data_IF_228349820206
#
_entry.id   IF_228349820206
#
_cell.length_a   1.000
_cell.length_b   1.000
_cell.length_c   1.000
_cell.angle_alpha   90.00
_cell.angle_beta   90.00
_cell.angle_gamma   90.00
#
_symmetry.space_group_name_H-M   'P 1'
#
loop_
_entity.id
_entity.type
_entity.pdbx_description
1 polymer ?
#
# COMPACT_ATOMS: atom_id res chain seq x y z
N UNK A 1 5.80 14.31 4.70
CA UNK A 1 6.62 13.49 3.70
C UNK A 1 5.90 12.69 2.57
N UNK A 2 7.01 12.60 1.50
CA UNK A 2 6.10 11.70 0.52
C UNK A 2 7.64 10.49 0.33
N UNK A 3 7.06 9.46 -0.09
CA UNK A 3 8.01 8.38 -0.62
C UNK A 3 7.24 7.96 -1.77
N UNK A 4 8.12 7.55 -3.00
CA UNK A 4 7.77 6.92 -3.88
C UNK A 4 8.84 5.69 -4.53
N UNK A 5 7.86 4.73 -4.75
CA UNK A 5 8.94 3.94 -5.21
C UNK A 5 7.88 3.02 -6.79
N UNK A 6 8.94 2.08 -7.56
CA UNK A 6 8.56 1.42 -8.62
C UNK A 6 9.11 0.24 -8.75
N UNK A 7 8.33 -0.39 -9.80
CA UNK A 7 8.72 -1.78 -9.95
C UNK A 7 7.72 -2.30 -10.97
N UNK A 8 8.83 -3.32 -12.17
CA UNK A 8 8.03 -3.73 -13.11
C UNK A 8 7.76 -5.23 -12.96
N UNK A 9 6.71 -5.91 -13.40
CA UNK A 9 5.91 -6.61 -13.20
C UNK A 9 5.33 -7.75 -15.06
N UNK A 10 5.48 -8.81 -14.89
CA UNK A 10 5.69 -9.60 -16.18
C UNK A 10 4.18 -9.41 -16.59
N UNK A 11 2.79 -9.04 -15.87
CA UNK A 11 1.49 -9.42 -16.08
C UNK A 11 1.01 -8.17 -16.66
N UNK A 12 -0.05 -8.31 -17.14
CA UNK A 12 -0.81 -6.68 -18.37
C UNK A 12 -1.36 -6.22 -16.75
N UNK A 13 -1.80 -4.71 -16.97
CA UNK A 13 -2.14 -3.70 -16.19
C UNK A 13 -3.66 -4.28 -15.38
N UNK A 14 -4.43 -5.20 -15.92
CA UNK A 14 -6.14 -5.45 -15.17
C UNK A 14 -5.30 -6.60 -14.76
N UNK A 15 -4.56 -7.51 -15.04
CA UNK A 15 -4.24 -8.76 -14.14
C UNK A 15 -3.72 -8.77 -13.17
N UNK A 16 -2.37 -7.30 -13.01
CA UNK A 16 -1.82 -7.00 -11.85
C UNK A 16 -2.88 -6.21 -10.74
N UNK A 17 -3.89 -5.42 -11.80
CA UNK A 17 -4.71 -4.67 -10.80
C UNK A 17 -5.48 -5.40 -9.95
N UNK A 18 -6.46 -6.81 -10.68
CA UNK A 18 -6.98 -7.95 -10.07
C UNK A 18 -6.35 -8.52 -8.21
N UNK A 19 -5.09 -8.31 -8.89
CA UNK A 19 -4.29 -8.86 -7.36
C UNK A 19 -3.78 -7.90 -6.51
N UNK A 20 -3.67 -6.66 -6.78
CA UNK A 20 -3.40 -5.67 -5.86
C UNK A 20 -4.71 -5.46 -5.29
N UNK A 21 -5.79 -5.08 -5.84
CA UNK A 21 -7.50 -4.97 -5.03
C UNK A 21 -7.82 -6.01 -4.12
N UNK A 22 -7.42 -6.87 -4.86
CA UNK A 22 -7.78 -8.58 -3.96
C UNK A 22 -7.04 -8.27 -2.60
N UNK A 23 -7.63 -7.18 -1.46
CA UNK A 23 -6.75 -7.08 -0.39
C UNK A 23 -7.17 -8.21 1.01
N UNK A 24 -7.86 -8.87 0.32
CA UNK A 24 -8.17 -10.20 1.85
C UNK A 24 -6.71 -10.88 1.71
N UNK A 25 -6.45 -10.90 0.18
CA UNK A 25 -5.64 -12.18 -0.35
C UNK A 25 -3.89 -11.78 0.59
N UNK A 26 -3.85 -10.48 1.03
CA UNK A 26 -2.38 -9.76 1.07
C UNK A 26 -1.77 -10.79 1.79
N UNK A 27 -2.16 -10.94 3.25
CA UNK A 27 -1.73 -11.64 3.94
C UNK A 27 -0.34 -12.89 3.51
N UNK A 28 -0.97 -13.36 2.64
CA UNK A 28 -0.33 -15.02 1.56
C UNK A 28 0.36 -14.10 0.46
N UNK A 29 0.85 -12.90 0.28
CA UNK A 29 1.12 -12.05 -0.63
C UNK A 29 2.29 -11.44 -0.51
N UNK A 30 2.27 -10.64 0.73
CA UNK A 30 3.08 -9.31 1.72
C UNK A 30 3.59 -9.91 2.90
N UNK A 31 4.46 -10.54 3.10
CA UNK A 31 5.36 -10.90 4.16
C UNK A 31 5.31 -10.57 5.78
N UNK A 32 5.04 -8.84 5.52
CA UNK A 32 4.84 -8.02 6.74
C UNK A 32 3.27 -7.89 6.85
N UNK A 33 2.43 -8.72 6.38
CA UNK A 33 1.17 -8.47 6.86
C UNK A 33 0.58 -9.67 7.49
N UNK A 34 0.43 -9.61 8.55
CA UNK A 34 0.13 -11.04 8.95
C UNK A 34 -1.83 -11.36 8.92
N UNK A 35 -2.89 -10.60 9.10
CA UNK A 35 -4.04 -10.53 8.79
C UNK A 35 -4.55 -8.98 8.09
N UNK A 36 -5.95 -9.27 7.01
CA UNK A 36 -6.42 -8.64 6.50
C UNK A 36 -8.13 -8.72 7.57
N UNK A 37 -8.99 -8.03 7.87
CA UNK A 37 -10.41 -8.11 8.27
C UNK A 37 -11.09 -7.09 7.74
N UNK A 38 -12.19 -7.39 6.67
CA UNK A 38 -13.03 -6.73 6.10
C UNK A 38 -14.01 -5.97 7.97
N UNK A 39 -14.08 -4.70 7.58
CA UNK A 39 -14.77 -4.18 8.52
C UNK A 39 -16.28 -3.95 8.19
N UNK A 40 -16.17 -3.33 6.77
CA UNK A 40 -17.70 -2.66 6.33
C UNK A 40 -18.11 -4.65 5.14
N UNK A 41 -19.31 -4.70 5.71
CA UNK A 41 -20.06 -5.66 4.61
C UNK A 41 -20.42 -5.47 3.23
N UNK A 42 -20.37 -6.44 2.72
CA UNK A 42 -20.35 -6.21 0.63
C UNK A 42 -19.21 -6.39 0.51
N UNK A 43 -19.38 -6.36 -0.77
CA UNK A 43 -17.78 -6.37 -1.58
C UNK A 43 -17.06 -5.28 -1.70
N UNK A 44 -15.60 -5.52 -1.76
CA UNK A 44 -14.35 -4.87 -1.85
C UNK A 44 -15.23 -3.20 -2.37
N UNK A 45 -15.06 -1.98 -2.22
CA UNK A 45 -15.59 -0.57 -3.10
C UNK A 45 -14.72 0.25 -2.01
N UNK A 46 -14.81 1.40 -3.14
CA UNK A 46 -14.66 2.62 -2.17
C UNK A 46 -15.59 3.12 -1.10
N UNK A 47 -14.84 3.15 -0.22
CA UNK A 47 -15.69 3.22 1.25
C UNK A 47 -15.13 2.46 2.13
N UNK A 48 -15.07 1.15 2.14
CA UNK A 48 -14.29 -0.17 2.56
C UNK A 48 -13.63 0.31 3.52
N UNK A 49 -13.80 -0.46 5.03
CA UNK A 49 -12.91 -0.03 6.02
C UNK A 49 -12.29 -1.41 5.97
N UNK A 50 -10.89 -1.88 6.51
CA UNK A 50 -10.11 -2.82 6.66
C UNK A 50 -9.12 -2.44 8.41
N UNK A 51 -9.35 -3.90 8.78
CA UNK A 51 -8.06 -3.83 9.92
C UNK A 51 -7.05 -4.72 9.58
N UNK A 52 -5.72 -4.26 9.74
CA UNK A 52 -4.87 -4.58 8.99
C UNK A 52 -3.75 -4.55 10.46
N UNK A 53 -3.71 -6.09 10.41
CA UNK A 53 -2.42 -6.42 11.55
C UNK A 53 -1.18 -6.92 10.97
N UNK A 54 -0.04 -5.86 10.92
CA UNK A 54 1.55 -6.03 10.32
C UNK A 54 2.26 -6.39 11.18
N UNK A 55 3.71 -6.55 10.78
CA UNK A 55 4.93 -6.07 11.51
C UNK A 55 5.82 -5.03 10.85
N UNK A 56 6.14 -4.22 11.59
CA UNK A 56 6.69 -2.62 11.13
C UNK A 56 8.05 -2.75 12.14
N UNK A 57 9.09 -2.00 11.61
CA UNK A 57 10.27 -2.27 12.55
C UNK A 57 10.36 -3.56 13.32
N UNK A 58 10.20 -4.58 13.12
CA UNK A 58 10.18 -6.04 13.90
C UNK A 58 9.02 -5.83 15.04
N UNK A 59 7.60 -5.17 15.46
CA UNK A 59 6.92 -4.72 16.03
C UNK A 59 5.48 -5.00 15.59
N UNK A 60 4.51 -5.83 16.11
CA UNK A 60 3.36 -5.38 15.25
C UNK A 60 2.70 -4.76 15.71
N UNK A 61 1.60 -4.15 14.59
CA UNK A 61 1.18 -3.03 14.25
C UNK A 61 -0.29 -3.05 13.99
N UNK A 62 -1.26 -2.85 14.49
CA UNK A 62 -2.71 -3.06 14.21
C UNK A 62 -3.00 -1.84 13.73
N UNK A 63 -4.34 -1.63 12.64
CA UNK A 63 -4.28 0.03 12.33
C UNK A 63 -5.79 -0.26 11.33
N UNK A 64 -6.82 0.48 11.14
CA UNK A 64 -7.68 0.52 10.59
C UNK A 64 -7.63 1.32 9.49
N UNK A 65 -7.52 1.18 8.19
CA UNK A 65 -7.39 2.04 6.92
C UNK A 65 -8.93 1.78 6.21
N UNK A 66 -9.43 2.59 5.16
CA UNK A 66 -10.15 2.69 4.27
C UNK A 66 -9.79 2.90 3.03
N UNK A 67 -10.59 1.87 2.19
CA UNK A 67 -10.34 2.25 0.97
C UNK A 67 -10.87 3.39 0.14
N UNK A 68 -10.19 4.27 -0.82
CA UNK A 68 -10.52 5.99 -0.87
C UNK A 68 -11.23 5.60 -2.09
N UNK A 69 -10.24 5.17 -2.76
CA UNK A 69 -10.47 4.84 -4.31
C UNK A 69 -10.32 3.52 -4.80
N UNK A 70 -10.89 3.13 -5.77
CA UNK A 70 -10.57 1.67 -6.86
C UNK A 70 -10.87 2.71 -8.54
N UNK A 71 -9.83 2.78 -9.09
CA UNK A 71 -9.92 3.15 -10.20
C UNK A 71 -9.28 2.00 -11.09
N UNK A 72 -10.06 1.14 -11.95
CA UNK A 72 -9.68 0.01 -12.91
C UNK A 72 -9.33 0.16 -13.48
N UNK A 73 -7.98 -0.12 -13.85
CA UNK A 73 -7.17 -1.34 -13.38
C UNK A 73 -5.69 -0.21 -13.48
N UNK A 74 -6.28 0.76 -12.68
CA UNK A 74 -4.78 2.19 -12.43
C UNK A 74 -4.36 2.23 -11.11
N UNK A 75 -5.50 2.43 -10.31
CA UNK A 75 -5.13 3.18 -8.93
C UNK A 75 -6.02 2.22 -7.86
N UNK A 76 -5.52 2.11 -6.57
CA UNK A 76 -6.43 1.73 -5.37
C UNK A 76 -5.43 2.38 -4.17
N UNK A 77 -6.10 3.43 -3.69
CA UNK A 77 -5.66 4.65 -2.63
C UNK A 77 -6.35 4.15 -1.15
N UNK A 78 -5.57 3.89 -0.14
CA UNK A 78 -5.51 3.37 0.82
C UNK A 78 -5.31 5.01 1.64
N UNK A 79 -6.62 5.03 2.95
CA UNK A 79 -6.14 6.17 4.04
C UNK A 79 -5.85 5.48 5.34
N UNK A 80 -5.32 5.97 6.05
CA UNK A 80 -5.24 5.47 7.39
C UNK A 80 -5.21 7.04 8.58
N UNK A 81 -6.01 6.69 9.05
CA UNK A 81 -6.80 8.37 10.31
C UNK A 81 -6.17 7.71 11.67
N UNK A 82 -4.55 7.76 11.75
CA UNK A 82 -3.82 7.73 13.20
C UNK A 82 -4.46 8.86 14.42
N UNK A 83 -4.44 8.46 15.06
CA UNK A 83 -4.63 9.60 16.08
C UNK A 83 -3.35 10.81 15.79
N UNK A 84 -2.55 10.62 15.53
CA UNK A 84 -0.67 11.12 15.62
C UNK A 84 -0.58 12.05 13.86
N UNK A 85 -0.81 10.64 12.90
CA UNK A 85 -0.56 10.52 11.65
C UNK A 85 -1.61 10.51 10.85
N UNK A 86 -1.88 11.04 9.82
CA UNK A 86 -2.50 10.89 8.41
C UNK A 86 -1.96 10.71 7.42
N UNK A 87 -1.65 9.35 6.79
CA UNK A 87 -1.48 9.19 5.59
C UNK A 87 -2.42 8.41 4.62
N UNK A 88 -1.89 8.03 3.29
CA UNK A 88 -2.43 7.89 2.39
C UNK A 88 -1.58 6.65 1.75
N UNK A 89 -2.06 5.90 0.81
CA UNK A 89 -0.68 5.05 -0.13
C UNK A 89 -1.50 4.60 -1.47
N UNK A 90 -1.27 4.92 -2.14
CA UNK A 90 -1.64 4.78 -3.75
C UNK A 90 -0.24 3.46 -4.11
N UNK A 91 -1.59 2.12 -4.93
CA UNK A 91 -0.84 1.37 -5.82
C UNK A 91 -1.19 2.01 -6.86
N UNK A 92 -0.54 2.28 -7.99
CA UNK A 92 -0.50 2.54 -9.05
C UNK A 92 -0.17 1.50 -9.98
N UNK A 93 -0.96 1.58 -10.88
CA UNK A 93 -0.31 0.47 -12.10
C UNK A 93 -0.26 0.90 -13.54
N UNK A 94 0.72 1.09 -14.45
CA UNK A 94 0.41 1.36 -15.50
C UNK A 94 1.03 0.30 -16.81
N UNK A 95 0.94 0.40 -17.92
CA UNK A 95 1.08 -0.56 -18.84
C UNK A 95 2.73 0.14 -19.26
N UNK A 96 3.37 -1.13 -19.42
CA UNK A 96 4.73 -0.29 -20.14
C UNK A 96 4.75 -1.30 -21.56
N UNK A 97 5.87 -0.41 -22.53
CA UNK A 97 6.28 -0.60 -23.84
C UNK A 97 6.56 -2.19 -23.59
N UNK A 98 6.08 -2.73 -24.51
CA UNK A 98 6.37 -4.22 -24.84
C UNK A 98 5.57 -5.28 -24.22
N UNK A 99 4.89 -5.16 -23.38
CA UNK A 99 3.43 -5.44 -22.39
C UNK A 99 4.85 -5.60 -20.93
N UNK A 100 3.83 -6.13 -20.34
CA UNK A 100 3.64 -6.28 -18.59
C UNK A 100 3.07 -4.72 -18.31
N UNK A 101 3.75 -4.42 -16.76
CA UNK A 101 3.37 -3.37 -16.24
C UNK A 101 4.36 -2.85 -15.10
N UNK A 102 4.25 -1.28 -14.72
CA UNK A 102 4.72 -0.91 -13.80
C UNK A 102 4.22 -0.53 -12.43
N UNK A 103 4.12 -0.67 -12.04
CA UNK A 103 3.48 -0.64 -10.19
C UNK A 103 4.23 0.11 -9.59
N UNK A 104 3.91 1.37 -8.92
CA UNK A 104 4.22 2.29 -8.08
C UNK A 104 3.49 2.61 -6.38
N UNK A 105 4.36 2.39 -5.87
CA UNK A 105 3.91 2.68 -4.46
C UNK A 105 3.68 4.09 -4.09
N UNK A 106 3.20 4.79 -4.02
CA UNK A 106 3.42 6.31 -3.35
C UNK A 106 2.85 6.39 -2.07
N UNK A 107 3.44 6.89 -1.13
CA UNK A 107 3.45 6.99 0.26
C UNK A 107 3.31 8.47 0.20
N UNK A 108 1.66 9.13 1.20
CA UNK A 108 2.25 10.31 1.46
C UNK A 108 1.81 10.46 3.31
N UNK A 109 2.77 11.42 3.92
CA UNK A 109 1.75 11.30 5.33
C UNK A 109 1.48 13.04 5.92
N UNK A 110 1.07 13.44 6.26
CA UNK A 110 1.28 15.13 7.72
C UNK A 110 0.94 14.54 8.52
N UNK A 111 1.16 15.15 9.99
CA UNK A 111 0.99 14.91 11.14
C UNK A 111 -0.61 15.91 11.05
N UNK A 112 -1.55 14.87 11.71
CA UNK A 112 -2.72 14.96 12.76
C UNK A 112 -2.85 16.11 13.74
N UNK A 113 -1.67 16.34 14.92
CA UNK A 113 -1.50 17.22 15.80
C UNK A 113 -0.64 18.30 15.53
N UNK A 114 -0.50 19.55 15.88
CA UNK A 114 -0.06 20.54 15.92
C UNK A 114 1.42 20.04 16.68
N UNK A 115 1.28 19.66 17.82
CA UNK A 115 3.18 18.87 18.32
C UNK A 115 3.69 18.23 17.35
N UNK A 116 2.64 17.14 16.56
CA UNK A 116 3.55 16.39 15.86
C UNK A 116 3.72 17.43 14.17
N UNK A 117 3.59 18.47 13.80
CA UNK A 117 3.93 19.13 12.92
C UNK A 117 4.78 19.96 13.30
N UNK A 118 5.30 20.58 14.80
CA UNK A 118 6.38 21.12 14.97
C UNK A 118 7.41 19.74 15.19
N UNK A 119 7.69 19.19 15.51
CA UNK A 119 8.08 17.79 15.53
C UNK A 119 9.10 17.31 14.17
N UNK A 120 8.29 17.54 13.33
CA UNK A 120 8.00 16.88 11.95
C UNK A 120 9.53 17.05 11.38
N UNK A 121 9.91 18.50 11.36
CA UNK A 121 11.54 18.64 10.71
C UNK A 121 12.56 17.54 11.27
N UNK A 122 12.35 17.24 12.63
CA UNK A 122 13.38 16.61 13.18
C UNK A 122 13.38 14.87 13.10
N UNK A 123 12.06 14.45 13.22
CA UNK A 123 11.93 13.42 12.81
C UNK A 123 11.38 12.46 11.32
N UNK A 124 11.39 13.55 10.79
CA UNK A 124 11.21 13.08 9.15
C UNK A 124 12.11 12.18 8.59
N UNK A 125 13.48 12.65 8.77
CA UNK A 125 14.37 12.28 7.94
C UNK A 125 14.80 10.73 8.50
N UNK A 126 14.79 10.36 9.18
CA UNK A 126 14.42 9.35 10.15
C UNK A 126 13.62 8.67 9.87
N UNK A 127 12.61 8.65 9.94
CA UNK A 127 11.31 8.25 9.87
C UNK A 127 11.09 7.82 8.19
N UNK A 128 11.62 8.88 7.54
CA UNK A 128 11.29 8.33 5.62
C UNK A 128 12.25 7.26 5.22
N UNK A 129 13.72 7.00 6.43
CA UNK A 129 14.43 5.87 5.50
C UNK A 129 13.86 4.35 5.84
N UNK A 130 13.27 4.26 7.26
CA UNK A 130 12.32 3.81 7.88
C UNK A 130 11.69 3.07 7.16
N UNK A 131 10.80 4.00 6.66
CA UNK A 131 9.33 3.45 6.05
C UNK A 131 10.15 3.21 4.41
N UNK A 132 10.50 3.68 3.68
CA UNK A 132 11.25 3.47 3.00
C UNK A 132 11.71 1.83 2.36
N UNK A 133 13.05 1.56 3.71
CA UNK A 133 12.84 0.26 4.18
C UNK A 133 11.58 -0.91 4.21
N UNK A 134 10.72 -0.69 4.99
CA UNK A 134 8.97 -1.44 4.87
C UNK A 134 8.70 -1.23 3.42
N UNK A 135 8.40 -0.43 2.79
CA UNK A 135 7.76 -0.30 1.78
C UNK A 135 8.71 -0.80 0.36
N UNK A 136 10.01 -0.71 0.70
CA UNK A 136 11.10 -1.70 -0.32
C UNK A 136 10.64 -3.08 -0.12
N UNK A 137 10.79 -3.52 0.81
CA UNK A 137 10.48 -5.05 1.42
C UNK A 137 8.62 -5.33 0.60
N UNK A 138 7.58 -4.31 0.90
CA UNK A 138 6.43 -4.73 0.20
C UNK A 138 6.30 -4.70 -1.14
N UNK A 139 6.61 -3.81 -1.77
CA UNK A 139 6.59 -3.83 -3.36
C UNK A 139 7.13 -5.54 -3.80
N UNK A 140 8.57 -5.58 -3.70
CA UNK A 140 9.26 -7.25 -4.49
C UNK A 140 7.73 -8.23 -4.56
N UNK A 141 7.47 -8.15 -3.25
CA UNK A 141 6.23 -9.54 -2.65
C UNK A 141 5.06 -9.05 -3.52
N UNK A 142 4.82 -7.96 -3.82
CA UNK A 142 3.21 -7.82 -4.78
C UNK A 142 3.72 -7.88 -5.99
N UNK A 143 5.34 -7.50 -6.80
CA UNK A 143 5.74 -8.13 -8.17
C UNK A 143 5.99 -9.19 -8.09
N UNK A 144 6.08 -10.03 -7.51
CA UNK A 144 6.34 -11.77 -7.52
C UNK A 144 4.82 -12.41 -7.63
N UNK A 145 3.76 -12.60 -6.78
CA UNK A 145 2.41 -12.24 -7.27
C UNK A 145 1.77 -12.34 -8.23
N UNK A 146 1.88 -10.55 -9.05
CA UNK A 146 1.69 -10.57 -10.01
C UNK A 146 2.79 -11.04 -10.88
N UNK A 147 3.60 -11.25 -10.91
CA UNK A 147 4.42 -11.82 -12.33
C UNK A 147 4.04 -13.54 -12.11
N UNK A 148 4.05 -14.04 -10.93
CA UNK A 148 3.18 -15.93 -11.22
C UNK A 148 1.84 -16.06 -11.85
N UNK A 149 1.23 -14.85 -12.16
CA UNK A 149 0.32 -14.97 -13.18
C UNK A 149 0.55 -14.87 -14.60
N UNK A 150 1.89 -14.83 -15.21
CA UNK A 150 2.23 -14.51 -16.17
C UNK A 150 2.12 -13.64 -16.91
N UNK A 151 1.86 -13.45 -18.39
CA UNK A 151 2.07 -12.08 -19.60
C UNK A 151 0.78 -12.46 -20.15
N UNK A 152 -0.03 -12.59 -19.65
CA UNK A 152 -1.58 -12.62 -20.01
C UNK A 152 -2.17 -12.00 -20.61
#
# INVERSE_FOLDING_TARGET
MQIELAKTAASRPATAFAIVANVVDWPEIISSIKSIEVLTPGPIRAGTRLREDRIIFGRGLTQELEIATIERPHRLRLLANHPDLHYELDHVIDAVYGGGCRMMLIFRSRPATPTGRALQPLMSPFMEITLRDELERDLPDLATAISRHGPN
#
